data_IF_464205124937
#
_entry.id   IF_464205124937
#
_cell.length_a   1.000
_cell.length_b   1.000
_cell.length_c   1.000
_cell.angle_alpha   90.00
_cell.angle_beta   90.00
_cell.angle_gamma   90.00
#
_symmetry.space_group_name_H-M   'P 1'
#
loop_
_entity.id
_entity.type
_entity.pdbx_description
1 polymer ?
#
# COMPACT_ATOMS: atom_id res chain seq x y z
N UNK A 1 -24.67 -8.67 0.38
CA UNK A 1 -25.06 -7.98 -0.18
C UNK A 1 -24.29 -7.29 0.22
N UNK A 2 -23.46 -6.50 -0.25
CA UNK A 2 -23.14 -6.24 -0.03
C UNK A 2 -22.91 -5.00 0.44
N UNK A 3 -22.09 -4.82 1.07
CA UNK A 3 -22.27 -3.85 1.81
C UNK A 3 -21.57 -2.95 1.36
N UNK A 4 -21.97 -2.58 1.44
CA UNK A 4 -22.01 -1.52 1.48
C UNK A 4 -20.70 -0.68 1.16
N UNK A 5 -19.92 -1.21 2.73
CA UNK A 5 -18.87 -0.48 2.58
C UNK A 5 -18.06 -0.45 1.87
N UNK A 6 -17.97 -2.21 1.04
CA UNK A 6 -16.36 -2.08 0.26
C UNK A 6 -16.58 -1.21 -0.79
N UNK A 7 -17.54 -1.19 -0.99
CA UNK A 7 -17.79 0.00 -2.73
C UNK A 7 -17.46 1.39 -2.69
N UNK A 8 -17.88 1.72 -1.62
CA UNK A 8 -17.07 3.20 -1.44
C UNK A 8 -16.11 3.65 -0.81
N UNK A 9 -15.64 2.73 -0.49
CA UNK A 9 -13.77 2.93 -0.37
C UNK A 9 -13.53 3.62 -0.95
N UNK A 10 -12.41 4.77 -0.88
CA UNK A 10 -11.61 5.32 -1.74
C UNK A 10 -12.20 5.94 -2.96
N UNK A 11 -13.32 5.64 -3.16
CA UNK A 11 -14.17 6.49 -4.48
C UNK A 11 -14.16 5.43 -5.34
N UNK A 12 -13.43 4.05 -5.40
CA UNK A 12 -13.31 3.33 -6.32
C UNK A 12 -14.58 3.09 -6.51
N UNK A 13 -14.86 2.68 -7.73
CA UNK A 13 -16.40 2.17 -8.50
C UNK A 13 -15.98 0.43 -8.05
N UNK A 14 -17.17 -0.20 -7.20
CA UNK A 14 -16.93 -1.67 -7.32
C UNK A 14 -16.84 -2.32 -8.08
N UNK A 15 -17.27 -2.54 -9.18
CA UNK A 15 -16.69 -3.01 -10.44
C UNK A 15 -15.41 -3.09 -11.32
N UNK A 16 -15.10 -1.69 -11.19
CA UNK A 16 -13.33 -1.64 -10.87
C UNK A 16 -12.68 -2.12 -9.96
N UNK A 17 -13.14 -2.08 -8.84
CA UNK A 17 -12.15 -2.43 -7.83
C UNK A 17 -11.92 -3.86 -7.78
N UNK A 18 -13.22 -4.86 -8.06
CA UNK A 18 -13.44 -6.03 -8.07
C UNK A 18 -12.59 -6.99 -9.11
N UNK A 19 -12.40 -6.39 -10.38
CA UNK A 19 -11.71 -6.65 -11.77
C UNK A 19 -10.47 -6.47 -11.36
N UNK A 20 -9.33 -5.47 -10.89
CA UNK A 20 -8.68 -4.77 -10.84
C UNK A 20 -8.11 -6.09 -9.68
N UNK A 21 -8.38 -6.10 -8.30
CA UNK A 21 -7.93 -6.94 -7.48
C UNK A 21 -8.08 -8.45 -7.82
N UNK A 22 -8.98 -9.02 -8.48
CA UNK A 22 -8.99 -10.13 -8.67
C UNK A 22 -8.02 -10.71 -10.19
N UNK A 23 -7.58 -9.23 -10.53
CA UNK A 23 -6.62 -9.57 -11.67
C UNK A 23 -4.87 -9.19 -11.07
N UNK A 24 -5.06 -8.44 -9.96
CA UNK A 24 -3.64 -7.93 -9.83
C UNK A 24 -3.28 -8.18 -8.61
N UNK A 25 -3.89 -8.36 -7.59
CA UNK A 25 -3.30 -8.44 -6.47
C UNK A 25 -4.03 -9.52 -5.44
N UNK A 26 -5.43 -10.40 -5.59
CA UNK A 26 -5.41 -11.47 -5.21
C UNK A 26 -5.60 -12.96 -6.47
N UNK A 27 -4.97 -13.52 -7.08
CA UNK A 27 -5.73 -14.29 -7.80
C UNK A 27 -5.29 -15.90 -7.66
N UNK A 28 -6.22 -16.52 -7.95
CA UNK A 28 -5.85 -17.76 -7.96
C UNK A 28 -5.49 -18.73 -6.23
N UNK A 29 -6.16 -17.78 -5.45
CA UNK A 29 -6.19 -18.11 -3.90
C UNK A 29 -4.57 -17.43 -3.68
N UNK A 30 -3.77 -16.73 -4.28
CA UNK A 30 -2.61 -16.18 -3.75
C UNK A 30 -2.57 -14.82 -3.75
N UNK A 31 -1.56 -14.28 -3.33
CA UNK A 31 -1.46 -12.93 -3.13
C UNK A 31 -0.38 -12.73 -4.03
N UNK A 32 -0.75 -11.39 -4.90
CA UNK A 32 0.51 -11.39 -5.83
C UNK A 32 0.48 -9.63 -5.98
N UNK A 33 0.06 -9.15 -5.45
CA UNK A 33 0.18 -7.13 -5.01
C UNK A 33 -0.86 -6.74 -4.29
N UNK A 34 -1.06 -5.40 -3.87
CA UNK A 34 -1.20 -5.17 -3.44
C UNK A 34 -1.36 -3.49 -3.32
N UNK A 35 -2.38 -2.58 -3.10
CA UNK A 35 -2.94 -1.14 -3.13
C UNK A 35 -1.31 -0.26 -2.26
N UNK A 36 -1.53 0.73 -3.64
CA UNK A 36 -0.24 1.43 -2.67
C UNK A 36 -0.56 2.49 -3.15
N UNK A 37 0.83 3.87 -2.71
CA UNK A 37 0.09 5.22 -3.23
C UNK A 37 -0.46 5.71 -2.23
N UNK A 38 -1.11 6.91 -3.01
CA UNK A 38 -2.48 7.45 -2.58
C UNK A 38 -3.59 6.68 -1.60
N UNK A 39 -3.83 5.34 -2.41
CA UNK A 39 -5.20 4.60 -2.07
C UNK A 39 -4.12 4.08 -0.81
N UNK A 40 -3.59 3.30 -0.23
CA UNK A 40 -2.97 2.84 0.54
C UNK A 40 -3.57 3.66 2.07
N UNK A 41 -2.35 4.81 1.60
CA UNK A 41 -2.59 5.79 2.59
C UNK A 41 -3.86 6.71 3.22
N UNK A 42 -5.02 6.37 2.09
CA UNK A 42 -5.96 6.48 2.43
C UNK A 42 -6.97 5.93 3.09
N UNK A 43 -6.59 4.37 2.53
CA UNK A 43 -7.24 3.42 3.43
C UNK A 43 -6.85 3.55 4.89
N UNK A 44 -5.60 3.51 5.68
CA UNK A 44 -5.11 3.66 6.37
C UNK A 44 -5.50 4.79 7.34
N UNK A 45 -6.11 6.08 6.69
CA UNK A 45 -6.12 7.21 7.11
C UNK A 45 -5.44 8.18 7.29
N UNK A 46 -4.00 8.07 6.48
CA UNK A 46 -3.27 9.48 6.56
C UNK A 46 -3.38 10.04 5.42
N UNK A 47 -4.40 9.79 4.73
CA UNK A 47 -4.73 11.26 3.85
C UNK A 47 -6.24 11.34 4.05
N UNK A 48 -6.75 12.09 4.09
CA UNK A 48 -8.04 12.39 3.84
C UNK A 48 -8.87 12.71 2.56
N UNK A 49 -7.49 12.66 1.63
CA UNK A 49 -7.79 13.06 -0.17
C UNK A 49 -8.32 11.59 -0.62
N UNK A 50 -9.84 11.30 -1.02
CA UNK A 50 -10.12 10.23 -1.80
C UNK A 50 -9.19 10.40 -3.18
N UNK A 51 -8.13 8.93 -3.67
CA UNK A 51 -7.73 9.12 -4.48
C UNK A 51 -8.68 9.27 -6.16
N UNK A 52 -8.41 10.08 -6.95
CA UNK A 52 -8.53 9.72 -8.14
C UNK A 52 -8.39 8.60 -9.40
N UNK A 53 -7.25 8.17 -8.77
CA UNK A 53 -6.81 6.51 -9.34
C UNK A 53 -6.33 5.97 -8.54
N UNK A 54 -6.69 3.96 -8.82
CA UNK A 54 -6.14 3.25 -7.83
C UNK A 54 -5.04 3.06 -8.00
N UNK A 55 -3.95 2.79 -7.31
CA UNK A 55 -2.41 2.61 -6.92
C UNK A 55 -2.17 0.91 -6.67
N UNK A 56 -1.70 0.57 -7.74
CA UNK A 56 -1.46 -1.13 -7.46
C UNK A 56 -0.24 -1.29 -7.65
N UNK A 57 0.34 -1.98 -6.97
CA UNK A 57 1.75 -2.78 -6.89
C UNK A 57 1.50 -4.35 -6.89
N UNK A 58 2.11 -5.24 -8.39
CA UNK A 58 1.43 -6.65 -8.21
C UNK A 58 3.15 -7.13 -9.50
N UNK A 59 3.03 -8.48 -9.38
CA UNK A 59 3.79 -9.29 -9.94
C UNK A 59 3.32 -9.17 -11.09
N UNK A 60 2.49 -9.19 -11.47
CA UNK A 60 1.44 -9.78 -12.61
C UNK A 60 1.71 -7.78 -13.39
N UNK A 61 2.43 -6.60 -13.32
CA UNK A 61 2.48 -5.95 -13.98
C UNK A 61 3.39 -6.23 -15.30
N UNK A 62 3.25 -5.91 -16.56
CA UNK A 62 4.04 -6.33 -17.42
C UNK A 62 4.94 -5.60 -17.65
N UNK A 63 5.23 -4.06 -16.55
CA UNK A 63 5.82 -2.94 -17.04
C UNK A 63 6.06 -2.69 -15.85
N UNK A 64 7.58 -1.41 -15.73
CA UNK A 64 7.61 -0.84 -14.64
C UNK A 64 6.52 -0.27 -14.19
N UNK A 65 5.97 0.53 -15.12
CA UNK A 65 4.52 1.82 -14.89
C UNK A 65 3.99 1.63 -15.61
N UNK A 66 2.48 1.57 -15.05
CA UNK A 66 1.91 1.72 -17.05
C UNK A 66 0.37 2.11 -15.84
N UNK A 67 -0.96 2.68 -16.94
CA UNK A 67 -1.62 3.28 -16.87
C UNK A 67 -2.97 2.37 -17.61
N UNK A 68 -3.36 1.86 -17.02
CA UNK A 68 -4.73 1.19 -17.86
C UNK A 68 -5.89 1.88 -17.47
N UNK A 69 -7.00 2.00 -18.10
CA UNK A 69 -8.55 2.24 -17.75
C UNK A 69 -9.75 0.83 -17.58
N UNK A 70 -10.13 0.72 -16.43
CA UNK A 70 -10.81 -0.51 -16.22
C UNK A 70 -11.92 -0.22 -16.02
N UNK A 71 -13.04 -0.47 -16.53
CA UNK A 71 -14.38 0.05 -15.96
C UNK A 71 -14.50 1.57 -16.31
N UNK A 72 -14.47 2.21 -16.75
CA UNK A 72 -13.85 4.05 -16.55
C UNK A 72 -12.86 4.57 -15.18
N UNK A 73 -12.34 3.34 -14.91
CA UNK A 73 -11.36 3.79 -13.48
C UNK A 73 -10.02 3.72 -14.17
N UNK A 74 -9.08 4.68 -13.91
CA UNK A 74 -7.74 4.59 -14.03
C UNK A 74 -7.33 3.93 -12.89
N UNK A 75 -6.49 3.02 -13.22
CA UNK A 75 -5.41 1.88 -12.57
C UNK A 75 -4.19 2.19 -12.74
N UNK A 76 -2.84 2.87 -11.65
CA UNK A 76 -1.64 3.41 -11.83
C UNK A 76 -1.01 1.90 -11.34
N UNK A 77 -0.85 0.74 -12.61
CA UNK A 77 0.01 -0.19 -11.84
C UNK A 77 1.56 -0.08 -12.60
N UNK A 78 2.36 -0.93 -11.05
CA UNK A 78 3.23 -0.73 -11.04
C UNK A 78 4.06 -2.10 -10.66
N UNK A 79 5.40 -2.62 -11.14
CA UNK A 79 5.42 -4.16 -11.38
C UNK A 79 6.63 -4.11 -9.51
N UNK A 80 6.19 -5.00 -9.19
CA UNK A 80 7.06 -4.94 -7.52
C UNK A 80 8.68 -5.33 -7.68
N UNK A 81 9.74 -4.45 -7.10
CA UNK A 81 11.22 -5.20 -6.88
C UNK A 81 11.21 -6.56 -6.69
N UNK A 82 10.66 -6.77 -5.88
CA UNK A 82 10.40 -8.05 -4.67
C UNK A 82 9.14 -9.42 -5.05
N UNK A 83 9.36 -10.42 -5.75
CA UNK A 83 8.42 -11.14 -5.98
C UNK A 83 7.66 -11.06 -4.07
N UNK A 84 6.00 -10.57 -4.47
CA UNK A 84 5.32 -10.61 -3.61
C UNK A 84 4.42 -12.11 -3.53
N UNK A 85 4.45 -11.72 -1.73
CA UNK A 85 3.88 -13.58 -1.61
C UNK A 85 2.80 -13.48 -0.13
N UNK A 86 2.43 -14.41 0.07
CA UNK A 86 1.54 -14.31 1.18
C UNK A 86 2.07 -13.73 2.30
N UNK A 87 3.36 -14.24 2.87
CA UNK A 87 4.33 -13.98 3.75
C UNK A 87 4.50 -12.33 3.96
N UNK A 88 4.81 -12.22 2.87
CA UNK A 88 5.70 -10.35 2.76
C UNK A 88 5.00 -9.30 2.40
N UNK A 89 3.45 -9.74 1.42
CA UNK A 89 2.93 -8.56 1.12
C UNK A 89 2.75 -7.32 2.08
N UNK A 90 2.63 -8.04 2.93
CA UNK A 90 1.81 -6.47 4.46
C UNK A 90 3.57 -5.56 4.85
N UNK A 91 4.78 -6.59 4.61
CA UNK A 91 5.57 -5.91 4.59
C UNK A 91 6.20 -4.76 3.64
N UNK A 92 6.35 -5.54 2.67
CA UNK A 92 6.52 -4.72 1.25
C UNK A 92 5.35 -3.42 0.81
N UNK A 93 4.10 -3.91 1.21
CA UNK A 93 3.20 -2.32 1.35
C UNK A 93 3.52 -0.90 2.35
N UNK A 94 4.11 -1.69 3.30
CA UNK A 94 4.32 -0.83 4.40
C UNK A 94 5.69 -0.10 3.74
N UNK A 95 6.64 -0.84 3.55
CA UNK A 95 7.91 -0.24 3.06
C UNK A 95 8.03 0.52 1.72
N UNK A 96 6.53 0.51 0.87
CA UNK A 96 6.16 1.30 0.08
C UNK A 96 5.70 2.39 0.63
N UNK A 97 4.80 2.27 1.48
CA UNK A 97 4.39 3.59 2.51
C UNK A 97 5.10 4.67 2.62
N UNK A 98 5.96 4.02 3.69
CA UNK A 98 6.97 4.45 4.37
C UNK A 98 8.01 5.35 3.66
N UNK A 99 8.71 5.14 2.02
CA UNK A 99 9.36 5.24 1.06
C UNK A 99 8.80 6.89 0.59
N UNK A 100 7.59 7.05 0.34
CA UNK A 100 6.57 8.40 0.10
C UNK A 100 5.73 9.21 1.55
N UNK A 101 5.89 8.46 2.73
CA UNK A 101 4.86 9.07 3.59
C UNK A 101 4.91 10.86 3.42
N UNK A 102 5.78 11.16 3.00
CA UNK A 102 5.99 12.81 3.12
C UNK A 102 5.08 13.30 1.96
N UNK A 103 4.90 12.69 1.31
CA UNK A 103 3.88 13.07 -0.16
C UNK A 103 2.26 12.86 0.62
N UNK A 104 2.42 11.91 1.05
CA UNK A 104 0.96 11.24 1.37
C UNK A 104 0.12 11.94 3.01
N UNK A 105 1.37 12.43 3.99
CA UNK A 105 0.67 12.21 4.95
C UNK A 105 0.05 14.17 5.10
N UNK A 106 -1.22 14.04 5.77
CA UNK A 106 -1.58 15.72 5.58
C UNK A 106 -0.72 16.12 6.75
N UNK A 107 -0.94 17.33 7.43
CA UNK A 107 -0.23 18.07 8.36
C UNK A 107 0.25 17.01 9.79
N UNK A 108 -0.80 16.55 10.27
CA UNK A 108 -0.56 15.60 11.50
C UNK A 108 0.48 14.68 11.79
N UNK A 109 1.82 14.73 11.80
CA UNK A 109 2.75 13.86 11.46
C UNK A 109 2.48 12.67 12.85
N UNK A 110 1.78 12.95 14.14
CA UNK A 110 1.22 12.67 15.44
C UNK A 110 0.40 11.34 14.82
N UNK A 111 -0.22 11.93 13.97
CA UNK A 111 -1.66 10.98 13.77
C UNK A 111 -1.10 9.86 12.72
N UNK A 112 -0.73 10.49 11.83
CA UNK A 112 0.01 9.24 11.16
C UNK A 112 1.21 8.28 11.43
N UNK A 113 1.54 9.04 12.46
CA UNK A 113 2.64 7.19 13.43
C UNK A 113 1.75 6.90 13.95
N UNK A 114 0.39 7.12 14.76
CA UNK A 114 0.22 6.39 14.85
C UNK A 114 -0.84 5.36 14.38
N UNK A 115 -1.12 5.93 13.12
CA UNK A 115 -2.05 4.70 12.52
C UNK A 115 -0.98 3.83 11.51
N UNK A 116 0.62 4.47 11.32
CA UNK A 116 0.99 3.50 10.87
C UNK A 116 1.22 2.51 12.33
N UNK A 117 1.82 2.84 13.04
CA UNK A 117 1.69 2.05 14.49
C UNK A 117 0.89 1.17 14.78
N UNK A 118 -0.44 1.51 14.41
CA UNK A 118 -1.84 0.47 14.74
C UNK A 118 -1.67 -0.68 13.48
N UNK A 119 -1.15 -0.12 12.29
CA UNK A 119 -1.00 -1.22 10.89
C UNK A 119 0.28 -2.02 11.30
N UNK A 120 1.37 -1.99 11.41
CA UNK A 120 2.28 -2.38 12.03
C UNK A 120 2.13 -3.61 13.13
N UNK A 121 1.25 -3.42 14.02
CA UNK A 121 0.96 -4.12 14.96
C UNK A 121 -0.35 -4.90 14.77
N UNK A 122 -1.30 -4.68 14.26
CA UNK A 122 -2.25 -5.03 14.02
C UNK A 122 -1.72 -6.10 12.85
N UNK A 123 -0.73 -6.33 11.67
CA UNK A 123 -0.49 -7.11 10.69
C UNK A 123 0.70 -7.44 11.16
N UNK A 124 0.91 -7.86 12.68
CA UNK A 124 1.75 -8.33 13.17
C UNK A 124 3.58 -8.40 12.31
N UNK A 125 3.96 -7.08 11.86
CA UNK A 125 5.19 -7.07 10.59
C UNK A 125 6.11 -7.01 12.04
N UNK A 126 7.02 -7.89 12.05
CA UNK A 126 8.39 -7.78 12.74
C UNK A 126 9.68 -7.18 12.07
N UNK A 127 10.64 -6.51 12.69
CA UNK A 127 12.07 -5.57 12.50
C UNK A 127 12.84 -6.70 11.24
N UNK A 128 12.81 -8.02 11.99
CA UNK A 128 13.30 -8.76 11.08
C UNK A 128 12.74 -8.98 9.42
N UNK A 129 11.68 -8.88 9.27
CA UNK A 129 11.41 -8.60 8.33
C UNK A 129 11.24 -7.72 7.21
N UNK A 130 11.55 -6.13 8.29
CA UNK A 130 11.60 -5.37 7.53
C UNK A 130 12.84 -5.03 7.12
N UNK A 131 13.94 -5.59 7.90
CA UNK A 131 15.36 -5.83 7.57
C UNK A 131 15.60 -6.53 6.26
N UNK A 132 15.10 -7.43 5.83
CA UNK A 132 15.20 -8.29 5.01
C UNK A 132 14.67 -7.88 3.51
N UNK A 133 13.92 -6.60 3.88
CA UNK A 133 13.38 -6.27 2.34
C UNK A 133 14.04 -4.65 2.25
N UNK A 134 14.44 -3.77 3.21
CA UNK A 134 14.25 -2.68 3.09
C UNK A 134 15.69 -1.79 2.29
N UNK A 135 16.45 -2.96 2.15
CA UNK A 135 17.55 -2.24 1.17
C UNK A 135 16.95 -2.44 -0.55
N UNK A 136 15.94 -2.55 -0.35
CA UNK A 136 15.62 -2.91 -1.79
C UNK A 136 14.74 -1.37 -2.26
N UNK A 137 14.39 -0.39 -1.52
CA UNK A 137 13.73 0.79 -1.45
C UNK A 137 14.98 2.12 -0.83
N UNK A 138 14.51 3.21 -1.68
CA UNK A 138 15.11 4.16 -1.41
C UNK A 138 15.91 4.42 -0.52
N UNK A 139 16.82 5.20 -0.08
CA UNK A 139 17.36 5.53 0.85
C UNK A 139 16.64 6.69 1.69
N UNK A 140 15.64 7.32 1.19
CA UNK A 140 14.70 8.18 1.91
C UNK A 140 14.35 7.93 2.80
N UNK A 141 13.85 6.32 2.83
CA UNK A 141 12.62 5.34 3.78
C UNK A 141 13.53 5.55 5.09
N UNK A 142 14.67 5.26 5.29
CA UNK A 142 15.34 5.52 6.78
C UNK A 142 15.15 6.98 7.45
N UNK A 143 15.28 8.20 6.87
CA UNK A 143 14.85 8.96 7.27
C UNK A 143 13.36 9.18 7.81
N UNK A 144 12.74 8.63 6.89
CA UNK A 144 11.14 8.35 6.91
C UNK A 144 10.73 7.64 8.20
N UNK A 145 11.84 6.51 8.15
CA UNK A 145 11.12 5.71 9.15
C UNK A 145 11.57 6.29 10.51
N UNK A 146 12.92 7.10 10.58
CA UNK A 146 13.33 7.77 12.07
C UNK A 146 12.20 8.98 12.32
N UNK A 147 11.55 9.88 11.27
CA UNK A 147 10.86 10.76 11.48
C UNK A 147 9.23 10.23 12.00
N UNK A 148 8.81 9.05 11.68
CA UNK A 148 7.89 8.74 12.30
C UNK A 148 7.90 7.64 13.15
N UNK A 149 8.95 7.59 13.73
CA UNK A 149 9.55 6.83 14.93
C UNK A 149 9.16 5.12 14.82
N UNK A 150 9.21 4.84 13.32
CA UNK A 150 9.29 3.66 13.40
C UNK A 150 9.68 2.68 14.10
N UNK A 151 11.17 2.84 14.12
CA UNK A 151 12.27 2.02 15.16
C UNK A 151 11.28 1.58 16.40
N UNK A 152 10.70 3.05 17.07
CA UNK A 152 10.65 2.62 18.48
C UNK A 152 9.32 1.31 18.62
N UNK A 153 8.81 1.25 17.49
CA UNK A 153 7.42 0.13 17.74
C UNK A 153 8.10 -1.12 17.73
N UNK A 154 9.45 -1.12 16.72
CA UNK A 154 10.08 -2.75 17.05
C UNK A 154 10.67 -3.05 18.67
N UNK A 155 11.18 -1.51 19.30
CA UNK A 155 11.72 -1.38 20.45
C UNK A 155 11.19 -2.84 21.19
#
# INVERSE_FOLDING_TARGET
>A
YIPKQSRLKGGVPLGADVVARAKYIYRNGRVEGYYSGYTFANQLGITTQVPYVVEIVSNNASSRFREIDMKGRKIVLRKSRIIITEKNYRTLQLLDLLSNITQYADEDMEDSYSRVKTYIQNEGISREEVDQYIKKYPERIYKNMYEMRVFDVFA
#
